data_IF_230820435282
#
_entry.id   IF_230820435282
#
_cell.length_a   1.000
_cell.length_b   1.000
_cell.length_c   1.000
_cell.angle_alpha   90.00
_cell.angle_beta   90.00
_cell.angle_gamma   90.00
#
_symmetry.space_group_name_H-M   'P 1'
#
loop_
_entity.id
_entity.type
_entity.pdbx_description
1 polymer ?
#
# COMPACT_ATOMS: atom_id res chain seq x y z
N UNK A 1 8.58 9.62 -24.50
CA UNK A 1 7.91 9.74 -23.04
C UNK A 1 8.45 9.03 -21.86
N UNK A 2 9.30 10.12 -20.66
CA UNK A 2 10.49 9.60 -20.01
C UNK A 2 9.97 9.58 -18.72
N UNK A 3 8.67 9.39 -18.39
CA UNK A 3 8.06 9.29 -17.17
C UNK A 3 7.55 7.94 -17.15
N UNK A 4 8.08 6.93 -17.64
CA UNK A 4 7.62 5.55 -17.59
C UNK A 4 8.13 4.35 -16.36
N UNK A 5 9.49 5.02 -16.31
CA UNK A 5 10.62 4.24 -15.08
C UNK A 5 10.17 4.71 -13.48
N UNK A 6 9.74 6.48 -13.15
CA UNK A 6 10.08 6.85 -12.24
C UNK A 6 8.90 6.24 -11.20
N UNK A 7 10.04 6.07 -10.16
CA UNK A 7 8.85 5.53 -9.18
C UNK A 7 8.20 6.74 -8.17
N UNK A 8 7.27 6.62 -8.44
CA UNK A 8 6.46 7.77 -6.96
C UNK A 8 6.44 6.75 -5.43
N UNK A 9 6.60 7.57 -4.46
CA UNK A 9 5.98 7.11 -3.16
C UNK A 9 5.01 8.01 -2.65
N UNK A 10 4.26 7.54 -1.73
CA UNK A 10 3.36 8.16 -1.20
C UNK A 10 3.28 8.02 0.30
N UNK A 11 3.34 8.47 1.36
CA UNK A 11 3.54 8.64 2.98
C UNK A 11 2.03 8.87 3.08
N UNK A 12 1.25 8.42 4.10
CA UNK A 12 0.49 8.29 5.00
C UNK A 12 -0.32 7.61 6.10
N UNK A 13 -1.43 8.11 6.76
CA UNK A 13 -1.97 6.96 6.63
C UNK A 13 -3.58 6.53 5.87
N UNK A 14 -3.13 4.98 6.07
CA UNK A 14 -4.20 4.02 4.75
C UNK A 14 -5.28 3.10 5.31
N UNK A 15 -6.06 2.83 4.75
CA UNK A 15 -7.45 2.05 4.93
C UNK A 15 -7.60 0.93 3.90
N UNK A 16 -7.35 0.31 3.82
CA UNK A 16 -7.96 -0.64 2.69
C UNK A 16 -8.97 -2.33 3.16
N UNK A 17 -9.30 -2.73 2.29
CA UNK A 17 -9.94 -4.57 2.47
C UNK A 17 -9.14 -5.54 1.96
N UNK A 18 -8.19 -6.32 2.36
CA UNK A 18 -7.48 -6.91 2.12
C UNK A 18 -7.56 -7.52 0.62
N UNK A 19 -8.94 -8.60 1.21
CA UNK A 19 -9.64 -9.45 0.69
C UNK A 19 -11.10 -9.48 0.48
N UNK A 20 -11.47 -10.47 -0.48
CA UNK A 20 -12.59 -10.46 -0.81
C UNK A 20 -13.35 -11.20 0.72
N UNK A 21 -14.61 -11.28 0.57
CA UNK A 21 -14.94 -11.60 2.02
C UNK A 21 -16.61 -12.20 1.63
N UNK A 22 -17.28 -13.10 2.14
CA UNK A 22 -18.79 -13.81 1.34
C UNK A 22 -19.82 -13.33 2.70
N UNK A 23 -19.46 -13.10 3.79
CA UNK A 23 -20.08 -12.13 4.70
C UNK A 23 -19.87 -10.94 5.60
N UNK A 24 -20.70 -9.65 5.57
CA UNK A 24 -20.16 -8.82 6.02
C UNK A 24 -20.00 -8.76 7.50
N UNK A 25 -19.62 -10.15 8.64
CA UNK A 25 -19.08 -10.02 9.71
C UNK A 25 -17.29 -10.40 9.41
N UNK A 26 -17.25 -10.96 8.03
CA UNK A 26 -15.94 -11.12 8.08
C UNK A 26 -15.38 -10.09 7.17
N UNK A 27 -15.65 -8.71 7.15
CA UNK A 27 -14.82 -7.51 6.69
C UNK A 27 -14.04 -7.03 7.65
N UNK A 28 -14.28 -6.81 9.00
CA UNK A 28 -13.33 -6.56 10.08
C UNK A 28 -12.15 -7.35 10.44
N UNK A 29 -12.29 -8.64 9.44
CA UNK A 29 -10.93 -9.53 9.57
C UNK A 29 -9.93 -9.07 8.38
N UNK A 30 -10.77 -8.57 7.45
CA UNK A 30 -10.36 -8.48 5.90
C UNK A 30 -10.07 -6.85 6.35
N UNK A 31 -10.03 -5.88 7.08
CA UNK A 31 -9.82 -4.67 7.15
C UNK A 31 -8.51 -4.36 7.81
N UNK A 32 -7.68 -3.50 6.88
CA UNK A 32 -6.35 -3.21 7.24
C UNK A 32 -6.24 -1.42 7.54
N UNK A 33 -5.65 -0.90 8.44
CA UNK A 33 -5.44 0.25 8.75
C UNK A 33 -3.54 0.57 8.43
N UNK A 34 -3.25 1.46 7.76
CA UNK A 34 -1.50 1.46 8.62
C UNK A 34 -2.09 3.39 8.97
N UNK A 35 -1.66 3.14 10.34
CA UNK A 35 -1.26 5.33 10.60
C UNK A 35 -0.01 5.55 9.72
N UNK A 36 0.95 5.18 9.54
CA UNK A 36 2.58 5.71 8.83
C UNK A 36 2.83 4.57 7.69
N UNK A 37 2.24 4.67 6.96
CA UNK A 37 1.89 3.49 5.71
C UNK A 37 2.86 4.32 4.50
N UNK A 38 3.01 3.78 3.50
CA UNK A 38 4.16 4.38 2.37
C UNK A 38 3.30 3.51 1.33
N UNK A 39 3.40 4.17 0.39
CA UNK A 39 2.81 3.43 -1.18
C UNK A 39 3.87 3.64 -2.00
N UNK A 40 4.05 2.43 -2.53
CA UNK A 40 5.19 2.47 -3.98
C UNK A 40 4.21 2.08 -5.46
N UNK A 41 4.43 3.26 -6.01
CA UNK A 41 3.57 3.06 -7.43
C UNK A 41 5.11 3.24 -8.34
N UNK A 42 4.60 2.38 -9.94
CA UNK A 42 5.55 2.25 -10.59
C UNK A 42 4.47 2.02 -11.87
N UNK A 43 4.63 2.58 -12.96
CA UNK A 43 3.83 2.42 -14.11
C UNK A 43 2.23 2.16 -14.26
N UNK A 44 1.33 3.16 -13.02
CA UNK A 44 0.43 3.07 -12.55
C UNK A 44 -0.01 1.52 -11.66
N UNK A 45 0.64 1.03 -11.00
CA UNK A 45 0.51 -0.03 -10.89
C UNK A 45 1.07 0.04 -9.58
N UNK A 46 0.24 -0.13 -7.93
CA UNK A 46 1.15 -0.41 -7.02
C UNK A 46 2.12 -2.00 -6.95
N UNK A 47 3.68 -1.25 -6.75
CA UNK A 47 4.39 -1.88 -6.72
C UNK A 47 5.08 -2.57 -4.80
N UNK A 48 4.14 -1.93 -3.96
CA UNK A 48 4.24 -2.26 -3.03
C UNK A 48 3.83 -1.21 -2.15
N UNK A 49 3.70 -1.81 -0.40
CA UNK A 49 2.35 -1.43 0.29
C UNK A 49 2.77 -2.22 1.74
N UNK A 50 2.94 -0.75 2.52
CA UNK A 50 3.21 -1.59 4.02
C UNK A 50 3.51 -0.19 4.94
N UNK A 51 4.00 -0.65 6.33
CA UNK A 51 4.81 0.27 7.39
C UNK A 51 5.76 1.27 6.32
N UNK A 52 5.83 2.48 6.75
CA UNK A 52 6.29 3.42 6.22
C UNK A 52 8.26 2.53 6.87
N UNK A 53 8.06 2.24 8.15
CA UNK A 53 9.70 1.87 8.73
C UNK A 53 10.33 0.52 7.54
N UNK A 54 9.34 -0.36 7.04
CA UNK A 54 9.55 -1.81 6.35
C UNK A 54 10.11 -1.30 5.33
N UNK A 55 9.81 -0.21 4.24
CA UNK A 55 9.67 0.56 2.82
C UNK A 55 10.75 0.91 2.96
N UNK A 56 11.40 1.78 4.00
CA UNK A 56 12.56 2.27 4.39
C UNK A 56 13.97 1.00 3.52
N UNK A 57 13.66 0.16 4.74
CA UNK A 57 14.94 -0.53 4.54
C UNK A 57 14.77 -1.34 3.81
N UNK A 58 13.66 -1.17 2.91
CA UNK A 58 14.17 -2.00 1.27
C UNK A 58 14.66 -1.48 0.49
N UNK A 59 15.25 0.08 0.84
CA UNK A 59 15.67 1.07 -0.36
C UNK A 59 16.96 1.48 0.16
N UNK A 60 17.62 1.04 0.86
CA UNK A 60 18.82 1.70 1.63
C UNK A 60 20.18 0.68 1.10
#
# INVERSE_FOLDING_TARGET
MSGEHTLKAVRGSFIDVTRTVDNPEEIASALRFIEDGLLLIKQGKVEWFGEWEDGKASNS
#
